data_IF_897980444122
#
_entry.id   IF_897980444122
#
_cell.length_a   1.000
_cell.length_b   1.000
_cell.length_c   1.000
_cell.angle_alpha   90.00
_cell.angle_beta   90.00
_cell.angle_gamma   90.00
#
_symmetry.space_group_name_H-M   'P 1'
#
loop_
_entity.id
_entity.type
_entity.pdbx_description
1 polymer ?
#
# COMPACT_ATOMS: atom_id res chain seq x y z
N UNK A 1 26.96 -36.50 -50.82
CA UNK A 1 25.52 -36.60 -50.17
C UNK A 1 25.32 -37.00 -48.58
N UNK A 2 26.34 -37.28 -47.95
CA UNK A 2 25.93 -37.48 -46.49
C UNK A 2 26.41 -36.35 -45.25
N UNK A 3 27.48 -35.23 -45.94
CA UNK A 3 27.54 -34.33 -45.46
C UNK A 3 25.86 -33.52 -45.27
N UNK A 4 25.27 -33.50 -46.68
CA UNK A 4 24.51 -32.22 -46.42
C UNK A 4 23.26 -32.62 -45.29
N UNK A 5 23.01 -33.93 -45.43
CA UNK A 5 22.16 -34.43 -44.42
C UNK A 5 22.85 -34.24 -42.89
N UNK A 6 24.05 -34.65 -42.48
CA UNK A 6 24.21 -34.14 -41.49
C UNK A 6 24.22 -32.96 -40.87
N UNK A 7 24.26 -31.47 -41.93
CA UNK A 7 24.32 -30.35 -41.95
C UNK A 7 22.71 -29.78 -41.71
N UNK A 8 21.79 -30.51 -42.23
CA UNK A 8 20.13 -30.38 -42.53
C UNK A 8 19.89 -30.97 -40.95
N UNK A 9 20.62 -32.15 -39.96
CA UNK A 9 19.89 -32.67 -38.98
C UNK A 9 20.53 -31.99 -37.86
N UNK A 10 21.92 -31.09 -37.93
CA UNK A 10 22.41 -30.46 -37.22
C UNK A 10 21.73 -29.31 -36.67
N UNK A 11 21.39 -28.48 -38.15
CA UNK A 11 20.63 -27.26 -38.31
C UNK A 11 19.39 -27.85 -37.72
N UNK A 12 18.42 -28.18 -38.03
CA UNK A 12 16.91 -29.05 -37.35
C UNK A 12 17.06 -29.11 -35.96
N UNK A 13 18.62 -30.01 -35.47
CA UNK A 13 18.46 -29.75 -34.07
C UNK A 13 18.45 -28.42 -33.38
N UNK A 14 19.40 -27.44 -34.05
CA UNK A 14 19.44 -26.44 -33.25
C UNK A 14 18.67 -25.59 -33.56
N UNK A 15 17.53 -25.59 -34.78
CA UNK A 15 16.57 -24.69 -34.63
C UNK A 15 15.08 -25.33 -33.44
N UNK A 16 15.23 -26.49 -33.60
CA UNK A 16 14.41 -26.84 -32.40
C UNK A 16 14.28 -26.19 -31.24
N UNK A 17 16.30 -26.48 -30.84
CA UNK A 17 16.46 -26.45 -29.68
C UNK A 17 16.16 -24.67 -28.94
N UNK A 18 16.73 -24.18 -29.99
CA UNK A 18 16.18 -22.39 -30.14
C UNK A 18 14.39 -21.92 -30.25
N UNK A 19 13.63 -22.87 -31.08
CA UNK A 19 12.39 -22.94 -30.45
C UNK A 19 12.20 -22.85 -29.42
N UNK A 20 12.28 -23.90 -28.54
CA UNK A 20 12.16 -24.38 -27.17
C UNK A 20 12.49 -23.39 -26.16
N UNK A 21 13.69 -22.95 -26.46
CA UNK A 21 14.11 -21.86 -25.34
C UNK A 21 13.54 -20.03 -25.31
N UNK A 22 12.25 -20.28 -26.61
CA UNK A 22 11.58 -19.11 -26.66
C UNK A 22 10.03 -19.55 -25.72
N UNK A 23 10.16 -20.67 -26.03
CA UNK A 23 8.98 -21.21 -25.19
C UNK A 23 9.07 -21.06 -23.47
N UNK A 24 10.57 -22.03 -23.59
CA UNK A 24 11.01 -21.27 -21.89
C UNK A 24 10.92 -19.90 -21.44
N UNK A 25 11.31 -18.92 -22.28
CA UNK A 25 10.95 -17.32 -21.61
C UNK A 25 9.68 -16.79 -21.47
N UNK A 26 8.56 -17.54 -22.95
CA UNK A 26 7.42 -17.09 -22.67
C UNK A 26 6.71 -17.54 -21.40
N UNK A 27 7.30 -19.11 -21.07
CA UNK A 27 6.68 -18.95 -19.49
C UNK A 27 6.74 -18.62 -18.39
N UNK A 28 7.35 -17.39 -18.28
CA UNK A 28 8.51 -16.68 -17.35
C UNK A 28 7.18 -15.98 -16.87
N UNK A 29 5.89 -15.77 -17.60
CA UNK A 29 4.93 -14.61 -17.22
C UNK A 29 3.70 -15.40 -16.87
N UNK A 30 3.25 -16.78 -17.12
CA UNK A 30 2.17 -17.75 -17.15
C UNK A 30 1.32 -18.29 -16.09
N UNK A 31 2.82 -18.25 -15.21
CA UNK A 31 2.61 -19.54 -13.91
C UNK A 31 2.85 -18.10 -13.06
N UNK A 32 3.52 -17.03 -12.90
CA UNK A 32 3.44 -16.00 -11.40
C UNK A 32 2.46 -15.71 -11.18
N UNK A 33 1.77 -15.56 -12.07
CA UNK A 33 0.42 -14.94 -11.19
C UNK A 33 -0.47 -15.77 -10.62
N UNK A 34 -0.40 -17.18 -10.67
CA UNK A 34 -0.82 -18.60 -9.68
C UNK A 34 0.01 -18.23 -8.59
N UNK A 35 1.00 -18.25 -7.93
CA UNK A 35 1.97 -18.12 -7.18
C UNK A 35 1.69 -17.12 -5.97
N UNK A 36 1.12 -15.80 -7.40
CA UNK A 36 1.24 -14.54 -6.34
C UNK A 36 -0.24 -14.42 -5.60
N UNK A 37 -1.17 -14.97 -6.99
CA UNK A 37 -2.70 -15.38 -6.13
C UNK A 37 -2.62 -16.65 -4.71
N UNK A 38 -1.95 -17.23 -5.09
CA UNK A 38 -1.65 -17.89 -3.65
C UNK A 38 -1.04 -17.53 -2.87
N UNK A 39 -0.16 -16.74 -2.58
CA UNK A 39 0.35 -16.47 -1.47
C UNK A 39 -0.55 -14.94 -0.85
N UNK A 40 -1.08 -14.14 -2.02
CA UNK A 40 -2.36 -13.03 -1.77
C UNK A 40 -3.48 -13.86 -0.97
N UNK A 41 -3.94 -15.01 -1.20
CA UNK A 41 -4.82 -15.24 -0.54
C UNK A 41 -4.60 -16.01 0.98
N UNK A 42 -3.11 -16.81 0.87
CA UNK A 42 -2.81 -17.65 2.16
C UNK A 42 -2.05 -16.87 2.72
N UNK A 43 -1.37 -15.83 2.42
CA UNK A 43 -0.67 -14.94 3.12
C UNK A 43 -0.92 -13.55 3.59
N UNK A 44 -1.57 -12.65 2.08
CA UNK A 44 -1.98 -11.61 2.36
C UNK A 44 -3.07 -11.28 3.17
N UNK A 45 -4.51 -12.21 2.48
CA UNK A 45 -5.39 -11.79 3.63
C UNK A 45 -5.06 -12.14 5.16
N UNK A 46 -4.72 -13.25 5.78
CA UNK A 46 -4.75 -13.84 6.79
C UNK A 46 -3.65 -12.91 7.54
N UNK A 47 -2.54 -11.98 6.91
CA UNK A 47 -2.08 -11.02 7.81
C UNK A 47 -2.49 -9.91 7.80
N UNK A 48 -3.52 -9.67 7.26
CA UNK A 48 -4.58 -8.23 7.08
C UNK A 48 -5.56 -8.73 8.08
N UNK A 49 -5.92 -9.73 7.95
CA UNK A 49 -7.24 -9.85 9.05
C UNK A 49 -6.55 -10.07 10.61
N UNK A 50 -5.28 -10.99 10.47
CA UNK A 50 -4.52 -10.41 12.02
C UNK A 50 -4.09 -8.73 12.33
N UNK A 51 -3.54 -7.93 11.51
CA UNK A 51 -2.93 -6.87 12.01
C UNK A 51 -4.63 -6.01 11.82
N UNK A 52 -5.98 -6.07 11.18
CA UNK A 52 -7.06 -5.65 11.24
C UNK A 52 -7.47 -5.67 12.61
N UNK A 53 -7.49 -7.00 12.90
CA UNK A 53 -7.96 -7.29 14.65
C UNK A 53 -7.18 -7.38 15.38
N UNK A 54 -5.82 -6.94 15.32
CA UNK A 54 -4.83 -6.25 16.46
C UNK A 54 -5.19 -4.92 16.42
N UNK A 55 -5.22 -3.97 15.38
CA UNK A 55 -5.57 -2.31 15.51
C UNK A 55 -7.31 -2.54 16.37
N UNK A 56 -8.33 -3.56 16.00
CA UNK A 56 -9.47 -2.95 16.13
C UNK A 56 -9.81 -3.24 17.60
N UNK A 57 -9.20 -4.07 18.42
CA UNK A 57 -9.04 -4.76 20.01
C UNK A 57 -8.26 -3.16 20.58
N UNK A 58 -7.02 -2.87 20.33
CA UNK A 58 -5.78 -1.43 20.15
C UNK A 58 -7.30 -0.55 20.34
N UNK A 59 -8.00 -0.08 19.05
CA UNK A 59 -9.02 0.82 19.12
C UNK A 59 -10.12 0.99 20.45
N UNK A 60 -10.62 -0.12 20.52
CA UNK A 60 -11.74 -0.15 21.70
C UNK A 60 -11.06 -0.25 23.01
N UNK A 61 -10.09 -0.60 22.79
CA UNK A 61 -9.15 -0.49 25.10
C UNK A 61 -8.89 1.27 24.60
N UNK A 62 -8.56 1.80 23.74
CA UNK A 62 -7.72 2.76 23.52
C UNK A 62 -8.71 4.12 23.75
N UNK A 63 -9.57 4.16 24.89
CA UNK A 63 -10.78 5.43 25.16
C UNK A 63 -8.95 6.99 26.03
N UNK A 64 -8.84 7.71 24.30
CA UNK A 64 -7.92 8.15 24.76
C UNK A 64 -9.05 9.61 24.80
N UNK A 65 -8.36 10.00 26.26
CA UNK A 65 -9.06 11.07 26.79
C UNK A 65 -8.03 12.22 26.45
N UNK A 66 -8.81 13.28 26.12
CA UNK A 66 -8.16 14.42 25.32
C UNK A 66 -6.88 15.12 26.26
N UNK A 67 -6.28 15.37 25.47
CA UNK A 67 -4.91 16.26 26.63
C UNK A 67 -5.63 17.59 26.69
N UNK A 68 -5.33 18.32 27.83
CA UNK A 68 -6.00 19.51 28.62
C UNK A 68 -5.45 20.51 27.99
N UNK A 69 -6.35 21.35 27.21
CA UNK A 69 -5.38 22.54 26.55
C UNK A 69 -4.46 23.42 26.78
N UNK A 70 -3.02 23.30 26.06
CA UNK A 70 -1.93 24.34 26.38
C UNK A 70 -1.30 25.05 25.46
N UNK A 71 -1.52 26.44 25.44
CA UNK A 71 -1.70 27.54 24.24
C UNK A 71 0.17 27.50 23.72
N UNK A 72 0.50 26.72 23.38
CA UNK A 72 2.17 27.00 23.25
C UNK A 72 2.37 27.27 22.01
N UNK A 73 3.24 28.56 21.89
CA UNK A 73 3.37 29.31 20.78
C UNK A 73 3.90 28.98 19.85
N UNK A 74 4.33 27.73 19.62
CA UNK A 74 4.75 26.89 18.45
C UNK A 74 3.35 25.87 17.91
N UNK A 75 2.51 26.03 18.58
CA UNK A 75 1.25 25.10 17.96
C UNK A 75 0.21 25.90 17.75
N UNK A 76 -0.76 25.30 16.42
CA UNK A 76 -2.08 26.34 16.16
C UNK A 76 -1.43 27.23 15.88
N UNK A 77 -0.29 27.68 15.26
CA UNK A 77 -0.15 29.06 14.30
C UNK A 77 -1.45 29.42 13.25
N UNK A 78 -1.89 30.81 13.24
CA UNK A 78 -2.33 30.76 12.33
C UNK A 78 -1.89 32.18 11.39
N UNK A 79 -0.84 32.26 10.24
CA UNK A 79 -0.50 33.49 9.71
C UNK A 79 -1.30 34.05 8.40
N UNK A 80 -2.70 33.15 7.88
CA UNK A 80 -2.89 33.13 7.18
C UNK A 80 -4.36 32.86 7.10
N UNK A 81 -5.81 33.43 7.20
CA UNK A 81 -6.85 32.44 7.28
C UNK A 81 -6.81 31.41 5.89
N UNK A 82 -7.48 29.92 6.07
CA UNK A 82 -7.80 29.36 5.45
C UNK A 82 -8.63 29.63 4.39
N UNK A 83 -8.76 29.22 3.16
CA UNK A 83 -9.62 29.67 2.10
C UNK A 83 -10.99 29.10 1.65
N UNK A 84 -11.54 28.50 3.09
CA UNK A 84 -12.60 27.70 3.22
C UNK A 84 -13.27 28.01 4.47
N UNK A 85 -14.92 28.01 4.71
CA UNK A 85 -15.49 28.30 5.74
C UNK A 85 -15.35 29.45 6.79
N UNK A 86 -14.75 29.27 7.96
CA UNK A 86 -14.45 30.44 8.53
C UNK A 86 -12.80 31.15 8.96
N UNK A 87 -12.07 30.31 8.24
CA UNK A 87 -10.65 30.41 7.79
C UNK A 87 -9.80 30.03 9.36
N UNK A 88 -10.55 29.80 10.06
CA UNK A 88 -9.86 29.15 11.05
C UNK A 88 -9.37 27.60 11.14
N UNK A 89 -10.50 26.91 11.01
CA UNK A 89 -10.24 25.70 10.76
C UNK A 89 -9.78 24.77 10.11
N UNK A 90 -8.90 23.38 10.04
CA UNK A 90 -8.18 22.60 9.04
C UNK A 90 -8.98 21.74 8.06
N UNK A 91 -8.42 21.69 7.43
CA UNK A 91 -9.80 20.41 5.87
C UNK A 91 -10.11 19.33 7.10
N UNK A 92 -9.51 18.78 7.74
CA UNK A 92 -10.12 17.51 8.52
C UNK A 92 -9.99 18.27 10.37
N UNK A 93 -10.67 19.18 10.24
CA UNK A 93 -11.03 19.57 11.43
C UNK A 93 -12.32 18.75 12.50
N UNK A 94 -11.83 17.96 13.18
CA UNK A 94 -12.81 17.64 14.76
C UNK A 94 -12.31 17.90 15.87
N UNK A 95 -13.93 18.75 16.23
CA UNK A 95 -13.87 19.35 17.21
C UNK A 95 -13.92 18.93 18.12
N UNK A 96 -13.85 17.73 18.51
CA UNK A 96 -13.67 16.77 19.74
C UNK A 96 -12.09 16.83 19.85
N UNK A 97 -11.24 16.66 19.13
CA UNK A 97 -9.71 16.34 19.26
C UNK A 97 -8.58 17.65 19.31
N UNK A 98 -9.09 18.41 17.88
CA UNK A 98 -8.29 19.28 17.64
C UNK A 98 -9.02 21.19 18.05
N UNK A 99 -7.85 21.55 18.91
CA UNK A 99 -7.96 22.36 19.67
C UNK A 99 -7.69 23.61 18.69
N UNK A 100 -8.42 24.71 18.93
CA UNK A 100 -8.03 25.98 17.57
C UNK A 100 -7.14 26.89 18.75
N UNK A 101 -6.49 28.02 18.56
CA UNK A 101 -5.81 28.57 18.73
C UNK A 101 -6.31 29.53 20.20
N UNK A 102 -7.71 29.46 20.45
CA UNK A 102 -8.20 30.37 21.29
C UNK A 102 -8.52 29.06 22.83
N UNK A 103 -7.97 27.68 22.34
CA UNK A 103 -9.12 26.62 23.17
C UNK A 103 -9.89 25.02 22.27
N UNK A 104 -9.80 24.62 22.76
CA UNK A 104 -11.22 23.54 22.59
C UNK A 104 -12.84 24.30 22.72
N UNK A 105 -13.47 23.78 21.08
CA UNK A 105 -14.61 24.44 20.83
C UNK A 105 -15.88 23.84 22.32
N UNK A 106 -15.58 22.85 22.92
CA UNK A 106 -16.81 22.90 23.53
C UNK A 106 -16.57 23.02 25.35
N UNK A 107 -15.15 23.64 25.47
CA UNK A 107 -14.89 23.99 26.76
C UNK A 107 -15.11 25.86 27.19
N UNK A 108 -16.68 26.02 26.51
CA UNK A 108 -16.58 27.60 27.37
C UNK A 108 -17.42 27.22 28.51
#
# INVERSE_FOLDING_TARGET
MATYLQRAAVSYVRNNARLASHSATAGGHGGGWKFWRGISFFVGFPAVGLGMLNVYLAHQEEHHERPPFVAYEYMRIRTKRFPWGDGQKSLFHNPHVNALPSGYEDEH
#
